data_IF_864439865633
#
_entry.id   IF_864439865633
#
_cell.length_a   1.000
_cell.length_b   1.000
_cell.length_c   1.000
_cell.angle_alpha   90.00
_cell.angle_beta   90.00
_cell.angle_gamma   90.00
#
_symmetry.space_group_name_H-M   'P 1'
#
loop_
_entity.id
_entity.type
_entity.pdbx_description
1 polymer ?
#
# COMPACT_ATOMS: atom_id res chain seq x y z
N UNK A 1 -24.28 4.59 -22.71
CA UNK A 1 -23.33 4.32 -21.95
C UNK A 1 -24.18 4.58 -20.04
N UNK A 2 -23.54 3.72 -19.14
CA UNK A 2 -23.54 4.28 -17.78
C UNK A 2 -22.92 5.61 -17.31
N UNK A 3 -23.39 6.46 -16.71
CA UNK A 3 -22.35 7.50 -16.11
C UNK A 3 -21.78 7.15 -15.05
N UNK A 4 -20.25 7.93 -14.62
CA UNK A 4 -19.46 7.68 -14.16
C UNK A 4 -19.86 7.34 -12.51
N UNK A 5 -20.76 8.01 -12.13
CA UNK A 5 -21.14 8.05 -10.60
C UNK A 5 -22.79 6.55 -10.87
N UNK A 6 -23.23 6.45 -11.45
CA UNK A 6 -24.04 4.92 -12.10
C UNK A 6 -23.37 3.97 -11.82
N UNK A 7 -21.92 4.07 -12.26
CA UNK A 7 -20.93 2.73 -12.26
C UNK A 7 -20.47 2.79 -11.26
N UNK A 8 -20.46 4.01 -9.97
CA UNK A 8 -20.41 4.02 -8.53
C UNK A 8 -21.11 3.51 -7.84
N UNK A 9 -22.27 3.68 -7.91
CA UNK A 9 -23.74 3.44 -7.07
C UNK A 9 -23.73 1.48 -7.39
N UNK A 10 -23.26 1.32 -8.78
CA UNK A 10 -23.40 -0.26 -9.29
C UNK A 10 -22.40 -1.31 -8.75
N UNK A 11 -21.20 -0.66 -8.37
CA UNK A 11 -20.01 -1.43 -7.81
C UNK A 11 -19.79 -0.65 -5.96
N UNK A 12 -20.40 -0.59 -5.57
CA UNK A 12 -21.19 -0.18 -4.17
C UNK A 12 -21.02 -1.32 -3.26
N UNK A 13 -20.11 -1.87 -2.93
CA UNK A 13 -20.71 -3.29 -1.89
C UNK A 13 -20.38 -2.75 -0.62
N UNK A 14 -20.63 -4.00 0.70
CA UNK A 14 -19.69 -4.11 1.63
C UNK A 14 -18.53 -4.88 1.41
N UNK A 15 -17.12 -4.33 2.77
CA UNK A 15 -15.82 -5.30 2.60
C UNK A 15 -16.19 -6.64 2.80
N UNK A 16 -17.42 -7.36 3.42
CA UNK A 16 -17.48 -8.61 3.23
C UNK A 16 -18.15 -9.40 1.70
N UNK A 17 -18.74 -8.46 0.97
CA UNK A 17 -19.06 -8.81 -0.52
C UNK A 17 -18.12 -8.53 -1.06
N UNK A 18 -17.37 -7.89 -1.02
CA UNK A 18 -15.83 -7.95 -1.66
C UNK A 18 -15.07 -9.04 -1.41
N UNK A 19 -15.37 -9.45 -0.58
CA UNK A 19 -14.38 -11.18 -0.34
C UNK A 19 -15.02 -11.97 -1.61
N UNK A 20 -16.45 -11.99 -2.04
CA UNK A 20 -16.63 -13.14 -2.99
C UNK A 20 -16.11 -12.84 -4.44
N UNK A 21 -15.56 -11.86 -4.60
CA UNK A 21 -14.94 -12.09 -6.03
C UNK A 21 -13.46 -12.30 -5.73
N UNK A 22 -13.14 -13.16 -4.38
CA UNK A 22 -11.95 -14.05 -4.42
C UNK A 22 -11.82 -15.29 -4.78
N UNK A 23 -10.44 -16.20 -5.27
CA UNK A 23 -10.83 -17.15 -5.46
C UNK A 23 -9.55 -17.72 -4.62
N UNK A 24 -9.46 -19.03 -4.09
CA UNK A 24 -8.49 -19.79 -3.43
C UNK A 24 -7.30 -19.93 -4.35
N UNK A 25 -6.38 -19.37 -3.97
CA UNK A 25 -4.62 -19.53 -4.50
C UNK A 25 -4.64 -17.83 -5.16
N UNK A 26 -5.81 -16.92 -4.87
CA UNK A 26 -5.63 -15.38 -5.40
C UNK A 26 -4.28 -15.19 -4.57
N UNK A 27 -3.35 -14.27 -5.70
CA UNK A 27 -2.35 -13.48 -4.66
C UNK A 27 -3.00 -11.46 -4.62
N UNK A 28 -3.56 -11.12 -3.34
CA UNK A 28 -3.76 -9.83 -3.05
C UNK A 28 -2.22 -9.39 -3.32
N UNK A 29 -2.58 -7.95 -4.52
CA UNK A 29 -1.67 -7.07 -4.35
C UNK A 29 -2.21 -5.82 -3.35
N UNK A 30 -1.43 -5.70 -2.66
CA UNK A 30 -1.78 -4.38 -1.38
C UNK A 30 -0.62 -3.21 -1.65
N UNK A 31 -0.89 -1.95 -1.57
CA UNK A 31 0.16 -1.01 -1.85
C UNK A 31 1.05 -0.62 -0.64
N UNK A 32 2.19 -0.44 -0.53
CA UNK A 32 2.91 0.17 0.69
C UNK A 32 2.61 0.85 1.32
N UNK A 33 3.30 0.68 2.72
CA UNK A 33 2.66 1.38 3.88
C UNK A 33 1.24 1.84 4.00
N UNK A 34 0.67 3.27 4.16
CA UNK A 34 -0.43 3.61 4.63
C UNK A 34 -1.32 3.36 3.44
N UNK A 35 -1.01 3.30 2.38
CA UNK A 35 -1.69 2.70 1.11
C UNK A 35 -3.05 1.77 1.03
N UNK A 36 -2.31 0.84 2.21
CA UNK A 36 -3.30 -0.23 2.59
C UNK A 36 -4.65 -0.24 2.87
N UNK A 37 -5.59 -0.79 2.86
CA UNK A 37 -7.42 -0.76 2.83
C UNK A 37 -7.91 -1.63 4.05
N UNK A 38 -7.61 -0.61 5.04
CA UNK A 38 -7.84 -1.18 6.44
C UNK A 38 -8.99 -1.99 6.84
N UNK A 39 -10.10 -1.62 6.01
CA UNK A 39 -11.88 -1.75 5.86
C UNK A 39 -11.60 -3.11 5.10
N UNK A 40 -10.97 -3.31 3.75
CA UNK A 40 -11.18 -4.46 3.08
C UNK A 40 -10.13 -5.86 4.06
N UNK A 41 -9.29 -5.17 4.31
CA UNK A 41 -8.07 -6.44 5.06
C UNK A 41 -8.71 -7.18 6.52
N UNK A 42 -9.27 -6.20 7.19
CA UNK A 42 -10.05 -6.39 8.35
C UNK A 42 -11.37 -7.80 7.83
N UNK A 43 -11.92 -7.36 6.67
CA UNK A 43 -13.11 -8.06 6.62
C UNK A 43 -12.31 -9.93 6.07
N UNK A 44 -11.51 -9.81 5.31
CA UNK A 44 -10.43 -10.59 4.92
C UNK A 44 -9.73 -11.52 5.94
N UNK A 45 -9.53 -10.73 7.30
CA UNK A 45 -9.02 -11.49 8.23
C UNK A 45 -10.16 -12.27 9.48
N UNK A 46 -11.39 -10.93 9.35
CA UNK A 46 -12.37 -11.79 9.96
C UNK A 46 -12.85 -13.64 9.48
N UNK A 47 -13.20 -13.10 8.10
CA UNK A 47 -13.22 -14.49 7.07
C UNK A 47 -12.73 -15.46 6.52
N UNK A 48 -11.21 -15.26 7.33
CA UNK A 48 -9.87 -15.80 6.34
C UNK A 48 -9.73 -17.87 6.48
N UNK A 49 -10.78 -17.71 7.40
CA UNK A 49 -10.92 -19.68 7.16
C UNK A 49 -11.67 -19.87 6.17
N UNK A 50 -12.33 -19.07 5.23
CA UNK A 50 -13.06 -19.21 4.21
C UNK A 50 -12.32 -19.77 2.92
N UNK A 51 -11.44 -19.51 2.95
CA UNK A 51 -10.01 -19.11 1.72
C UNK A 51 -9.18 -20.38 2.24
N UNK A 52 -8.47 -21.47 0.99
CA UNK A 52 -7.63 -21.79 0.62
C UNK A 52 -6.46 -21.43 -0.19
N UNK A 53 -5.55 -20.64 0.50
CA UNK A 53 -4.03 -20.05 -0.07
C UNK A 53 -4.15 -18.82 -0.81
N UNK A 54 -4.89 -18.16 -0.04
CA UNK A 54 -4.58 -16.65 -0.38
C UNK A 54 -3.44 -15.88 -0.02
N UNK A 55 -2.67 -15.61 -0.42
CA UNK A 55 -1.94 -14.74 -0.26
C UNK A 55 -1.52 -12.97 -0.52
N UNK A 56 -1.06 -12.39 0.75
CA UNK A 56 -1.31 -10.87 0.57
C UNK A 56 0.24 -10.65 0.63
N UNK A 57 0.22 -9.66 -0.60
CA UNK A 57 1.50 -9.80 -0.46
C UNK A 57 1.72 -8.06 -0.52
N UNK A 58 2.98 -7.33 -0.21
CA UNK A 58 2.94 -5.93 0.18
C UNK A 58 4.17 -5.81 0.97
N UNK A 59 4.90 -4.32 0.24
CA UNK A 59 5.69 -3.76 0.87
C UNK A 59 5.32 -3.03 2.49
N UNK A 60 6.17 -3.47 3.45
CA UNK A 60 5.68 -2.41 4.59
C UNK A 60 4.62 -2.43 5.31
N UNK A 61 4.37 -3.71 5.72
CA UNK A 61 2.41 -3.59 6.31
C UNK A 61 2.53 -2.94 7.40
N UNK A 62 1.92 -1.87 7.95
CA UNK A 62 1.34 -1.03 8.53
C UNK A 62 0.58 -1.66 10.16
N UNK A 63 -0.55 -2.26 9.96
CA UNK A 63 -1.37 -2.53 10.82
C UNK A 63 -0.94 -4.57 10.73
N UNK A 64 -1.38 -5.09 12.31
CA UNK A 64 -1.04 -6.35 12.28
C UNK A 64 -2.60 -7.18 12.41
N UNK A 65 -2.58 -7.29 11.43
CA UNK A 65 -4.24 -7.55 10.78
C UNK A 65 -4.27 -9.17 10.70
N UNK A 66 -5.68 -9.90 11.51
CA UNK A 66 -5.39 -11.18 12.06
C UNK A 66 -5.39 -12.25 11.37
N UNK A 67 -4.92 -11.97 10.08
CA UNK A 67 -4.43 -13.02 9.59
C UNK A 67 -2.73 -13.06 9.66
N UNK A 68 -2.39 -12.71 10.17
CA UNK A 68 -0.91 -12.54 10.86
C UNK A 68 -1.17 -13.21 12.54
N UNK A 69 -1.39 -14.73 11.38
CA UNK A 69 -1.28 -16.10 12.79
C UNK A 69 -0.56 -17.42 12.29
N UNK A 70 -0.41 -18.44 12.93
CA UNK A 70 0.13 -19.28 12.10
C UNK A 70 -0.80 -20.02 11.77
N UNK A 71 -1.89 -19.85 12.51
CA UNK A 71 -3.06 -21.31 12.85
C UNK A 71 -4.01 -21.18 11.30
N UNK A 72 -4.01 -19.79 10.94
CA UNK A 72 -4.75 -19.70 9.91
C UNK A 72 -4.02 -19.17 8.53
N UNK A 73 -2.35 -19.42 8.24
CA UNK A 73 -1.20 -19.28 7.02
C UNK A 73 -1.89 -20.45 6.15
N UNK A 74 -2.36 -21.30 5.98
CA UNK A 74 -2.78 -22.29 5.17
C UNK A 74 -4.12 -21.66 4.17
N UNK A 75 -4.50 -21.16 4.99
CA UNK A 75 -6.52 -20.00 4.04
C UNK A 75 -5.84 -18.93 4.14
N UNK A 76 -5.12 -18.02 4.24
CA UNK A 76 -4.72 -16.42 4.28
C UNK A 76 -3.16 -16.73 4.68
N UNK A 77 -1.83 -16.45 3.70
CA UNK A 77 -0.88 -16.16 4.10
C UNK A 77 -0.11 -14.56 3.96
N UNK A 78 0.59 -13.86 4.74
CA UNK A 78 0.92 -12.90 4.26
C UNK A 78 2.52 -13.40 3.50
N UNK A 79 2.74 -13.10 2.66
CA UNK A 79 3.94 -12.55 1.54
C UNK A 79 5.00 -11.23 1.60
N UNK A 80 5.87 -11.61 2.43
CA UNK A 80 6.45 -9.81 2.47
C UNK A 80 7.34 -9.85 1.66
N UNK A 81 7.10 -8.63 0.33
CA UNK A 81 8.00 -7.89 0.02
C UNK A 81 8.63 -7.32 0.37
N UNK A 82 8.81 -6.76 1.75
CA UNK A 82 9.50 -6.14 2.71
C UNK A 82 9.07 -6.65 4.21
N UNK A 83 10.42 -6.58 4.74
CA UNK A 83 10.06 -7.18 6.30
C UNK A 83 10.08 -6.32 7.21
N UNK A 84 8.20 -5.97 7.65
CA UNK A 84 8.23 -4.64 9.09
C UNK A 84 7.59 -5.00 10.22
N UNK A 85 7.53 -4.51 10.76
CA UNK A 85 6.77 -5.03 12.30
C UNK A 85 6.16 -5.76 12.26
N UNK A 86 4.97 -5.88 11.24
CA UNK A 86 3.89 -7.02 11.58
C UNK A 86 4.42 -8.12 11.08
N UNK A 87 5.10 -8.25 9.75
CA UNK A 87 5.96 -9.33 9.04
C UNK A 87 6.77 -10.30 9.68
N UNK A 88 7.55 -9.38 10.71
CA UNK A 88 8.85 -10.06 11.08
C UNK A 88 8.87 -11.58 11.73
N UNK A 89 8.18 -11.39 13.08
CA UNK A 89 7.90 -12.35 13.97
C UNK A 89 7.30 -13.76 12.89
N UNK A 90 6.53 -13.29 11.96
CA UNK A 90 5.91 -14.76 11.18
C UNK A 90 7.10 -15.18 9.79
N UNK A 91 7.77 -14.23 9.59
CA UNK A 91 8.84 -14.68 9.09
C UNK A 91 9.95 -15.42 9.32
N UNK A 92 10.10 -15.02 10.67
CA UNK A 92 11.35 -15.90 11.68
C UNK A 92 10.86 -17.35 11.96
N UNK A 93 9.21 -16.87 12.18
CA UNK A 93 8.53 -18.84 12.93
C UNK A 93 8.32 -19.31 11.36
N UNK A 94 8.31 -18.99 10.23
CA UNK A 94 7.87 -19.60 8.49
C UNK A 94 6.74 -19.57 8.48
N UNK A 95 5.94 -19.18 9.42
CA UNK A 95 4.38 -19.12 8.61
C UNK A 95 4.43 -17.54 7.83
N UNK A 96 4.72 -16.54 7.65
CA UNK A 96 5.03 -15.79 6.95
C UNK A 96 6.07 -16.11 5.46
N UNK A 97 5.61 -15.97 4.04
CA UNK A 97 6.36 -16.08 2.83
C UNK A 97 7.38 -14.70 3.26
N UNK A 98 8.56 -14.67 2.68
CA UNK A 98 9.28 -13.74 1.89
C UNK A 98 9.76 -13.81 0.67
N UNK A 99 9.33 -12.57 -0.41
CA UNK A 99 9.63 -12.81 -1.68
C UNK A 99 10.97 -11.77 -1.59
N UNK A 100 12.43 -12.70 -2.00
CA UNK A 100 13.22 -11.16 -2.28
C UNK A 100 13.16 -10.57 -2.88
N UNK A 101 13.36 -9.36 -3.17
CA UNK A 101 13.27 -8.77 -4.55
C UNK A 101 14.16 -7.14 -4.15
N UNK A 102 14.23 -6.64 -5.31
CA UNK A 102 14.40 -5.26 -5.76
C UNK A 102 13.36 -4.01 -5.33
N UNK A 103 12.62 -3.37 -5.04
CA UNK A 103 11.56 -2.88 -4.96
C UNK A 103 11.44 -2.17 -6.54
N UNK A 104 12.22 -1.56 -7.17
CA UNK A 104 12.39 -1.00 -8.60
C UNK A 104 11.86 -2.21 -9.32
N UNK A 105 12.14 -3.70 -9.14
CA UNK A 105 11.50 -4.55 -9.98
C UNK A 105 10.15 -4.79 -10.28
N UNK A 106 10.01 -5.26 -8.97
CA UNK A 106 8.37 -5.60 -8.38
C UNK A 106 7.65 -4.95 -9.54
N UNK A 107 7.09 -3.70 -10.61
CA UNK A 107 6.89 -3.81 -11.52
C UNK A 107 6.75 -4.44 -12.36
N UNK A 108 8.00 -4.95 -12.73
CA UNK A 108 8.30 -6.09 -13.75
C UNK A 108 8.16 -7.03 -13.37
N UNK A 109 8.44 -7.19 -12.08
CA UNK A 109 7.96 -9.18 -11.98
C UNK A 109 6.42 -9.18 -11.92
N UNK A 110 5.86 -8.24 -12.21
CA UNK A 110 3.94 -8.32 -12.21
C UNK A 110 4.05 -8.58 -13.60
N UNK A 111 4.64 -7.16 -14.50
CA UNK A 111 3.69 -7.47 -16.03
C UNK A 111 4.57 -8.59 -16.62
N UNK A 112 5.81 -8.98 -16.16
CA UNK A 112 6.27 -10.26 -16.94
C UNK A 112 5.69 -11.49 -15.93
N UNK A 113 4.62 -11.60 -15.23
CA UNK A 113 4.26 -12.69 -15.01
C UNK A 113 5.06 -13.93 -13.75
N UNK A 114 6.03 -12.84 -13.25
CA UNK A 114 7.25 -13.53 -12.58
C UNK A 114 6.27 -13.33 -10.59
N UNK A 115 5.88 -12.34 -10.72
CA UNK A 115 4.97 -12.58 -8.98
C UNK A 115 3.26 -12.26 -9.95
N UNK A 116 2.45 -13.47 -9.10
CA UNK A 116 0.85 -13.12 -9.92
C UNK A 116 0.65 -11.78 -9.29
N UNK A 117 -0.48 -11.69 -9.66
CA UNK A 117 -1.19 -10.07 -9.36
C UNK A 117 -2.88 -10.19 -9.81
N UNK A 118 -3.59 -11.26 -8.93
CA UNK A 118 -5.32 -11.66 -9.47
C UNK A 118 -5.81 -10.51 -8.66
N UNK A 119 -5.62 -10.13 -7.71
CA UNK A 119 -6.54 -9.21 -6.95
C UNK A 119 -5.73 -8.24 -6.71
N UNK A 120 -6.44 -6.54 -6.60
CA UNK A 120 -5.81 -5.57 -6.22
C UNK A 120 -6.66 -4.99 -4.85
N UNK A 121 -6.42 -4.83 -3.58
CA UNK A 121 -7.43 -3.89 -2.52
C UNK A 121 -5.77 -2.71 -2.74
N UNK A 122 -6.62 -1.83 -2.35
CA UNK A 122 -5.83 -0.30 -2.55
C UNK A 122 -6.88 0.85 -2.18
N UNK A 123 -6.61 1.34 -1.01
CA UNK A 123 -7.47 2.84 -0.52
C UNK A 123 -7.14 4.03 -1.53
N UNK A 124 -8.12 5.25 -1.79
CA UNK A 124 -8.10 5.80 -2.76
C UNK A 124 -8.92 6.36 -1.98
N UNK A 125 -9.15 8.15 -2.92
CA UNK A 125 -9.78 9.17 -2.65
C UNK A 125 -11.00 9.26 -2.83
N UNK A 126 -11.76 10.18 -2.90
CA UNK A 126 -13.15 10.15 -3.33
C UNK A 126 -12.87 10.38 -4.98
N UNK A 127 -14.00 10.15 -5.97
CA UNK A 127 -14.37 9.99 -6.96
C UNK A 127 -14.90 11.52 -7.71
N UNK A 128 -13.41 12.15 -8.46
CA UNK A 128 -13.99 13.23 -9.26
C UNK A 128 -14.89 13.13 -10.40
N UNK A 129 -15.03 14.58 -10.63
CA UNK A 129 -16.12 14.56 -11.65
C UNK A 129 -16.08 13.80 -13.35
N UNK A 130 -15.39 13.32 -13.55
CA UNK A 130 -14.69 12.43 -14.59
C UNK A 130 -14.32 10.95 -14.36
N UNK A 131 -14.67 10.43 -12.94
CA UNK A 131 -14.94 9.04 -13.00
C UNK A 131 -13.67 8.40 -12.25
N UNK A 132 -12.75 9.35 -11.89
CA UNK A 132 -11.33 9.13 -11.22
C UNK A 132 -11.13 8.91 -10.05
N UNK A 133 -10.33 8.24 -9.48
CA UNK A 133 -9.86 7.39 -8.55
C UNK A 133 -8.66 8.26 -8.04
N UNK A 134 -7.89 9.02 -7.41
CA UNK A 134 -6.64 8.91 -6.46
C UNK A 134 -5.84 7.77 -5.71
N UNK A 135 -5.20 6.84 -6.17
CA UNK A 135 -4.76 5.93 -4.75
C UNK A 135 -3.05 6.62 -4.51
N UNK A 136 -3.14 7.74 -4.54
CA UNK A 136 -1.98 8.80 -4.13
C UNK A 136 -0.93 8.12 -3.32
N UNK A 137 -1.46 7.58 -2.01
CA UNK A 137 -0.34 6.85 -1.06
C UNK A 137 -0.01 5.54 -1.57
N UNK A 138 -0.25 5.11 -2.42
CA UNK A 138 0.20 3.49 -2.94
C UNK A 138 0.33 3.60 -4.18
N UNK A 139 0.71 4.46 -4.94
CA UNK A 139 1.31 4.41 -6.33
C UNK A 139 2.28 3.43 -6.82
N UNK A 140 3.12 2.80 -6.07
CA UNK A 140 4.16 1.87 -6.35
C UNK A 140 4.28 1.04 -7.35
N UNK A 141 4.82 -0.11 -6.95
CA UNK A 141 4.19 -1.36 -7.73
C UNK A 141 2.43 -1.62 -7.95
N UNK A 142 1.65 -0.83 -7.24
CA UNK A 142 0.55 -1.80 -6.97
C UNK A 142 -0.35 -0.62 -8.17
N UNK A 143 0.73 0.21 -9.20
CA UNK A 143 -0.31 0.69 -10.70
C UNK A 143 0.47 -0.94 -11.74
N UNK A 144 1.46 -1.28 -11.40
CA UNK A 144 1.72 -2.56 -12.39
C UNK A 144 0.92 -3.75 -12.23
N UNK A 145 0.33 -3.59 -10.81
CA UNK A 145 -0.77 -4.86 -9.90
C UNK A 145 -2.04 -4.49 -10.45
N UNK A 146 -2.56 -3.10 -10.93
CA UNK A 146 -3.85 -2.83 -11.82
C UNK A 146 -4.21 -3.02 -12.87
N UNK A 147 -2.60 -2.28 -13.05
CA UNK A 147 -3.05 -2.95 -14.59
C UNK A 147 -2.69 -4.29 -15.47
N UNK A 148 -2.46 -5.48 -14.57
CA UNK A 148 -2.74 -6.79 -14.76
C UNK A 148 -3.75 -8.13 -13.66
N UNK A 149 -4.23 -6.84 -12.50
CA UNK A 149 -5.54 -7.69 -12.21
C UNK A 149 -6.59 -7.71 -12.62
N UNK A 150 -7.34 -9.41 -12.54
CA UNK A 150 -8.81 -9.39 -12.97
C UNK A 150 -9.42 -8.66 -11.53
N UNK A 151 -8.98 -8.20 -10.77
CA UNK A 151 -10.42 -7.99 -9.31
C UNK A 151 -9.66 -6.45 -8.97
N UNK A 152 -9.93 -5.56 -9.23
CA UNK A 152 -9.32 -3.84 -8.31
C UNK A 152 -11.07 -3.86 -7.20
N UNK A 153 -10.75 -3.44 -6.06
CA UNK A 153 -11.60 -2.63 -5.12
C UNK A 153 -10.73 -2.16 -4.52
N UNK A 154 -11.17 -0.75 -4.55
CA UNK A 154 -11.21 0.07 -3.63
C UNK A 154 -11.72 0.31 -2.28
N UNK A 155 -10.98 0.80 -1.52
CA UNK A 155 -11.37 1.61 -0.03
C UNK A 155 -11.53 2.79 -0.64
N UNK A 156 -12.43 3.62 -1.28
CA UNK A 156 -12.98 4.77 -0.95
C UNK A 156 -13.25 5.57 0.44
N UNK A 157 -12.22 6.75 0.44
CA UNK A 157 -11.74 7.32 1.91
C UNK A 157 -11.88 9.03 2.18
N UNK A 158 -12.49 9.90 1.98
CA UNK A 158 -12.51 11.10 1.69
C UNK A 158 -11.02 11.82 2.36
N UNK A 159 -10.30 11.21 3.52
CA UNK A 159 -9.19 11.38 3.75
C UNK A 159 -7.96 11.12 3.22
N UNK A 160 -7.66 10.58 2.25
CA UNK A 160 -7.06 10.16 1.10
C UNK A 160 -7.13 11.39 0.39
N UNK A 161 -5.53 11.90 0.22
CA UNK A 161 -5.38 13.08 -1.27
C UNK A 161 -5.93 12.61 -2.37
N UNK A 162 -6.21 13.48 -2.94
CA UNK A 162 -6.40 13.68 -4.75
C UNK A 162 -4.90 13.92 -5.24
N UNK A 163 -3.92 13.09 -5.07
CA UNK A 163 -2.81 13.61 -6.06
C UNK A 163 -2.56 13.37 -7.43
N UNK A 164 -1.83 14.30 -8.01
CA UNK A 164 -1.24 14.38 -9.60
C UNK A 164 -0.55 13.22 -9.86
N UNK A 165 -0.49 12.82 -11.17
CA UNK A 165 0.68 11.91 -11.85
C UNK A 165 0.06 10.60 -11.88
N UNK A 166 0.42 9.63 -12.29
CA UNK A 166 0.07 7.89 -12.82
C UNK A 166 -0.16 7.60 -11.60
N UNK A 167 -1.37 7.92 -11.34
CA UNK A 167 -2.13 7.30 -9.68
C UNK A 167 -3.61 7.12 -9.92
N UNK A 168 -3.90 7.36 -11.16
CA UNK A 168 -5.59 7.71 -11.55
C UNK A 168 -5.86 6.19 -11.91
N UNK A 169 -7.13 5.74 -11.06
CA UNK A 169 -8.06 4.81 -11.58
C UNK A 169 -9.02 5.06 -12.06
N UNK A 170 -9.71 4.62 -13.21
CA UNK A 170 -11.06 5.25 -13.91
C UNK A 170 -11.76 4.28 -13.33
N UNK A 171 -13.19 4.74 -12.30
CA UNK A 171 -14.32 3.54 -12.28
C UNK A 171 -14.91 2.47 -12.94
N UNK A 172 -14.32 2.16 -14.53
CA UNK A 172 -14.62 1.77 -15.44
C UNK A 172 -13.54 0.50 -14.95
N UNK A 173 -12.47 0.49 -14.72
CA UNK A 173 -11.95 -0.19 -14.32
C UNK A 173 -12.07 -0.87 -13.30
N UNK A 174 -12.01 -1.14 -12.34
CA UNK A 174 -12.37 -1.57 -11.18
C UNK A 174 -13.44 -2.38 -10.94
N UNK A 175 -13.44 -3.42 -10.11
CA UNK A 175 -14.54 -4.02 -9.96
C UNK A 175 -15.59 -3.72 -9.23
N UNK A 176 -14.99 -3.86 -7.74
CA UNK A 176 -15.97 -3.00 -6.98
C UNK A 176 -14.79 -1.90 -5.95
N UNK A 177 -16.48 -1.04 -5.23
CA UNK A 177 -15.49 -0.17 -4.18
C UNK A 177 -16.64 -0.45 -2.99
N UNK A 178 -15.63 -0.13 -1.72
CA UNK A 178 -16.37 -0.27 -0.13
C UNK A 178 -15.97 1.23 0.33
N UNK A 179 -16.77 2.10 1.12
CA UNK A 179 -16.72 3.16 1.66
C UNK A 179 -15.78 3.24 3.27
N UNK A 180 -15.05 4.05 3.50
CA UNK A 180 -14.53 4.27 4.47
C UNK A 180 -14.48 6.17 4.95
N UNK A 181 -14.42 6.19 6.54
CA UNK A 181 -14.28 7.36 6.95
C UNK A 181 -13.31 7.80 7.58
N UNK A 182 -12.30 6.58 7.81
CA UNK A 182 -11.03 6.49 9.04
C UNK A 182 -10.15 7.60 8.71
N UNK A 183 -9.45 8.14 10.00
CA UNK A 183 -8.26 8.56 9.79
C UNK A 183 -7.15 8.39 9.13
N UNK A 184 -6.27 8.89 8.20
CA UNK A 184 -5.33 7.67 8.04
C UNK A 184 -3.90 7.86 8.59
N UNK A 185 -3.69 6.63 8.73
CA UNK A 185 -2.69 6.39 9.77
C UNK A 185 -1.45 7.12 9.43
N UNK A 186 -1.36 7.83 10.93
CA UNK A 186 0.09 8.56 10.76
C UNK A 186 1.79 7.82 11.39
N UNK A 187 2.34 8.25 10.65
CA UNK A 187 4.00 7.62 11.23
C UNK A 187 4.36 8.92 12.17
N UNK A 188 4.31 8.51 13.26
CA UNK A 188 4.68 9.52 14.61
C UNK A 188 6.55 10.27 14.21
N UNK A 189 6.01 11.10 15.22
CA UNK A 189 7.62 12.25 14.68
C UNK A 189 8.55 11.54 15.65
N UNK A 190 9.83 11.00 15.12
CA UNK A 190 10.93 10.39 15.49
C UNK A 190 11.76 11.53 16.91
N UNK A 191 12.41 10.65 17.64
CA UNK A 191 13.00 11.53 18.40
C UNK A 191 14.17 11.87 18.39
N UNK A 192 14.76 12.82 17.79
CA UNK A 192 15.93 13.84 17.37
C UNK A 192 16.88 14.36 18.18
N UNK A 193 18.04 12.99 18.91
CA UNK A 193 19.13 13.27 19.75
C UNK A 193 20.19 13.78 19.33
N UNK A 194 21.14 14.07 20.09
CA UNK A 194 22.49 14.67 19.78
C UNK A 194 23.30 13.59 18.42
N UNK A 195 23.36 12.61 18.59
CA UNK A 195 23.74 11.41 17.45
C UNK A 195 23.19 11.79 15.94
N UNK A 196 21.95 12.02 16.07
CA UNK A 196 21.31 12.22 15.01
C UNK A 196 21.36 13.75 14.21
N UNK A 197 21.22 14.66 15.50
CA UNK A 197 21.80 16.26 14.78
C UNK A 197 23.25 16.04 13.93
N UNK A 198 24.34 15.67 14.90
CA UNK A 198 25.41 15.37 14.67
C UNK A 198 25.28 14.86 12.95
N UNK A 199 24.89 13.45 12.72
CA UNK A 199 24.77 13.01 11.18
C UNK A 199 23.85 13.71 10.86
N UNK A 200 23.19 14.95 10.91
CA UNK A 200 22.48 15.82 10.38
C UNK A 200 23.40 17.04 9.71
N UNK A 201 24.32 17.38 10.36
CA UNK A 201 25.17 18.73 10.12
C UNK A 201 26.23 17.87 9.22
N UNK A 202 26.98 16.81 9.65
CA UNK A 202 28.01 16.23 8.29
C UNK A 202 27.13 15.67 6.47
N UNK A 203 25.83 15.24 7.02
CA UNK A 203 25.29 15.13 5.85
C UNK A 203 25.21 16.71 4.89
N UNK A 204 24.42 17.46 5.73
CA UNK A 204 23.52 18.79 5.15
C UNK A 204 25.24 20.06 4.62
N UNK A 205 26.21 19.16 5.29
CA UNK A 205 27.51 19.75 4.46
C UNK A 205 28.25 19.44 3.41
N UNK A 206 27.49 18.32 2.80
CA UNK A 206 27.82 17.67 1.61
C UNK A 206 26.51 17.79 0.37
N UNK A 207 25.97 18.39 0.89
CA UNK A 207 24.45 18.87 0.44
C UNK A 207 24.53 20.29 -0.81
N UNK A 208 24.98 20.31 -2.13
CA UNK A 208 25.14 21.45 -2.34
C UNK A 208 23.69 22.09 -2.59
N UNK A 209 23.57 23.56 -2.99
CA UNK A 209 21.98 24.25 -3.72
C UNK A 209 22.31 23.53 -4.93
N UNK A 210 20.70 23.22 -5.28
CA UNK A 210 20.67 22.47 -6.88
C UNK A 210 20.50 21.11 -6.19
N UNK A 211 20.72 20.54 -5.67
CA UNK A 211 21.36 19.03 -5.32
C UNK A 211 19.60 18.17 -5.48
N UNK A 212 19.16 17.30 -6.02
CA UNK A 212 17.98 16.46 -6.19
C UNK A 212 18.40 15.67 -5.21
N UNK A 213 16.72 15.46 -3.78
CA UNK A 213 17.29 14.42 -2.59
C UNK A 213 16.13 13.73 -3.02
N UNK A 214 16.87 12.35 -2.21
CA UNK A 214 16.61 10.86 -2.06
C UNK A 214 16.48 10.55 -0.79
N UNK A 215 15.59 10.72 0.24
CA UNK A 215 15.49 10.63 1.81
C UNK A 215 14.50 9.99 1.83
N UNK A 216 15.00 9.15 3.65
CA UNK A 216 13.74 8.48 3.78
C UNK A 216 13.04 8.91 5.01
N UNK A 217 11.99 8.51 5.49
CA UNK A 217 12.10 8.90 7.50
C UNK A 217 12.27 8.47 8.58
N UNK A 218 12.69 9.15 9.56
CA UNK A 218 12.82 9.00 10.36
C UNK A 218 14.17 10.04 11.29
N UNK A 219 14.66 9.97 12.45
CA UNK A 219 15.39 10.29 13.04
C UNK A 219 16.41 11.18 12.65
N UNK A 220 16.97 10.43 11.82
CA UNK A 220 18.24 10.52 10.77
C UNK A 220 18.17 11.73 9.48
N UNK A 221 17.09 10.99 8.53
CA UNK A 221 16.63 11.96 7.42
C UNK A 221 15.91 13.16 8.03
N UNK A 222 15.11 13.16 9.44
CA UNK A 222 14.55 14.71 9.58
C UNK A 222 15.44 15.41 10.38
N UNK A 223 16.46 15.03 10.50
CA UNK A 223 17.99 15.90 11.20
C UNK A 223 18.70 16.13 10.29
N UNK A 224 18.97 15.84 9.25
CA UNK A 224 19.36 15.95 7.81
C UNK A 224 18.19 17.43 6.91
N UNK A 225 17.12 17.36 6.80
CA UNK A 225 16.20 18.07 5.94
C UNK A 225 16.38 19.35 7.41
N UNK A 226 15.96 19.59 8.39
CA UNK A 226 16.61 20.20 9.55
C UNK A 226 18.08 21.10 9.03
N UNK A 227 18.84 20.87 8.93
CA UNK A 227 19.81 21.61 8.43
C UNK A 227 20.03 22.11 6.98
N UNK A 228 19.14 21.78 6.23
CA UNK A 228 19.11 22.21 4.72
C UNK A 228 18.05 23.81 4.76
N UNK A 229 17.40 24.05 5.65
CA UNK A 229 16.48 25.43 5.45
C UNK A 229 17.48 26.92 5.15
N UNK A 230 18.75 26.27 5.37
CA UNK A 230 19.38 27.77 4.21
C UNK A 230 20.03 27.01 2.48
N UNK A 231 19.49 25.83 2.09
CA UNK A 231 19.92 25.66 0.67
C UNK A 231 18.74 26.45 -0.17
N UNK A 232 19.50 26.40 -1.02
CA UNK A 232 18.41 27.13 -2.25
C UNK A 232 18.19 26.13 -3.44
N UNK A 233 17.40 25.94 -4.34
CA UNK A 233 17.12 25.17 -5.37
C UNK A 233 17.29 24.04 -5.41
N UNK A 234 16.42 23.45 -3.76
CA UNK A 234 17.09 21.59 -3.82
C UNK A 234 15.55 21.10 -4.38
#
# INVERSE_FOLDING_TARGET
MQTAYQLYEDKRMSAADALDLLRDGDMIIVPTGVGEPPTLLTALSEQRRRFHDIKVAQILAMRKFAYFDSETAPHVRHTALFLGGASRTGAQAGWCEVIPNYFSEIPSLIERAYMPSDVVYAMASSMNEHGLFSISLGTDYTMAAIAKARVIVLEVNPNVPFAHGQCHVHVSQISGLVESDEAILEVGLPSIGPVQEAIGKYVADMIDDGSTLQIGYGGIPDAVVMQLTAKHDL
#
